data_IF_314846786832
#
_entry.id   IF_314846786832
#
_cell.length_a   1.000
_cell.length_b   1.000
_cell.length_c   1.000
_cell.angle_alpha   90.00
_cell.angle_beta   90.00
_cell.angle_gamma   90.00
#
_symmetry.space_group_name_H-M   'P 1'
#
loop_
_entity.id
_entity.type
_entity.pdbx_description
1 polymer ?
#
# COMPACT_ATOMS: atom_id res chain seq x y z
N UNK A 1 -4.77 -9.76 15.72
CA UNK A 1 -3.76 -9.19 16.14
C UNK A 1 -2.44 -9.90 16.58
N UNK A 2 -1.47 -10.22 16.63
CA UNK A 2 -0.13 -10.47 17.42
C UNK A 2 0.42 -9.70 18.44
N UNK A 3 0.54 -9.51 19.50
CA UNK A 3 1.58 -8.68 20.87
C UNK A 3 2.95 -8.97 20.24
N UNK A 4 3.92 -7.28 19.92
CA UNK A 4 5.26 -7.13 19.47
C UNK A 4 5.71 -6.55 20.71
N UNK A 5 6.77 -7.52 21.43
CA UNK A 5 7.25 -7.33 23.17
C UNK A 5 7.83 -5.74 22.71
N UNK A 6 8.29 -5.20 21.76
CA UNK A 6 8.79 -3.99 21.81
C UNK A 6 10.59 -4.11 22.16
N UNK A 7 11.02 -3.53 21.47
CA UNK A 7 12.50 -3.53 21.58
C UNK A 7 13.61 -2.86 21.10
N UNK A 8 14.98 -2.41 21.07
CA UNK A 8 16.03 -1.96 19.93
C UNK A 8 16.63 -2.70 19.04
N UNK A 9 16.24 -2.00 17.89
CA UNK A 9 16.80 -2.91 16.67
C UNK A 9 17.79 -2.12 15.82
N UNK A 10 18.06 -2.21 14.94
CA UNK A 10 18.56 -1.75 13.65
C UNK A 10 17.88 -1.43 12.38
N UNK A 11 17.89 -0.70 12.81
CA UNK A 11 17.06 -0.05 10.99
C UNK A 11 17.41 0.29 10.02
N UNK A 12 16.68 -0.37 8.68
CA UNK A 12 17.65 0.66 7.19
C UNK A 12 18.79 -1.04 7.08
N UNK A 13 19.16 -0.23 5.31
CA UNK A 13 20.48 -1.18 5.19
C UNK A 13 21.79 -0.69 5.24
N UNK A 14 22.91 -1.72 4.47
CA UNK A 14 23.96 -0.65 4.59
C UNK A 14 24.08 -0.35 2.94
N UNK A 15 25.10 0.34 3.05
CA UNK A 15 25.42 0.77 1.70
C UNK A 15 25.45 -0.27 0.57
N UNK A 16 26.22 -1.69 1.13
CA UNK A 16 26.38 -2.90 0.23
C UNK A 16 25.15 -3.19 -0.83
N UNK A 17 24.34 -3.20 0.46
CA UNK A 17 22.94 -3.81 -0.04
C UNK A 17 22.30 -2.60 -0.58
N UNK A 18 22.76 -1.76 -1.07
CA UNK A 18 21.91 -0.24 -1.34
C UNK A 18 21.78 -0.90 -3.20
N UNK A 19 20.60 -1.39 -3.08
CA UNK A 19 19.88 -2.30 -4.30
C UNK A 19 18.18 -2.35 -4.42
N UNK A 20 17.76 -2.28 -5.51
CA UNK A 20 16.15 -2.87 -5.96
C UNK A 20 16.32 -3.73 -7.58
N UNK A 21 15.72 -4.71 -7.53
CA UNK A 21 16.00 -5.47 -8.52
C UNK A 21 17.49 -5.12 -9.45
N UNK A 22 18.34 -5.50 -8.84
CA UNK A 22 19.91 -4.88 -9.29
C UNK A 22 20.26 -4.06 -9.49
N UNK A 23 19.53 -2.80 -9.41
CA UNK A 23 19.88 -1.52 -9.67
C UNK A 23 20.31 -0.55 -8.46
N UNK A 24 21.41 -0.15 -8.40
CA UNK A 24 22.31 0.56 -7.38
C UNK A 24 21.67 1.73 -7.34
N UNK A 25 21.29 2.49 -6.11
CA UNK A 25 21.01 3.93 -5.60
C UNK A 25 19.47 3.81 -5.50
N UNK A 26 18.41 3.32 -5.82
CA UNK A 26 16.83 3.21 -5.74
C UNK A 26 16.77 3.00 -4.06
N UNK A 27 17.61 2.68 -3.51
CA UNK A 27 16.89 2.23 -1.79
C UNK A 27 18.19 3.10 -0.90
N UNK A 28 18.69 4.41 -1.50
CA UNK A 28 19.16 5.01 -0.71
C UNK A 28 18.82 5.59 0.46
N UNK A 29 17.76 5.74 0.41
CA UNK A 29 16.44 6.43 1.61
C UNK A 29 16.53 5.37 2.85
N UNK A 30 16.47 3.83 2.46
CA UNK A 30 17.41 3.49 3.64
C UNK A 30 18.29 3.34 4.67
N UNK A 31 19.57 4.18 4.07
CA UNK A 31 20.61 4.85 4.70
C UNK A 31 20.99 5.52 5.41
N UNK A 32 21.42 5.48 6.45
CA UNK A 32 22.23 4.37 6.70
C UNK A 32 21.42 3.69 7.82
N UNK A 33 21.72 2.37 8.39
CA UNK A 33 21.94 1.63 9.44
C UNK A 33 21.99 2.78 11.13
N UNK A 34 20.64 2.74 11.43
CA UNK A 34 21.02 3.05 12.93
C UNK A 34 20.11 2.27 14.08
N UNK A 35 20.11 2.58 15.13
CA UNK A 35 18.99 2.51 16.34
C UNK A 35 18.13 2.67 16.50
N UNK A 36 16.69 1.98 16.63
CA UNK A 36 16.00 2.65 16.63
C UNK A 36 15.07 2.00 17.75
N UNK A 37 14.35 2.18 18.83
CA UNK A 37 13.51 1.68 19.81
C UNK A 37 11.77 1.80 19.47
N UNK A 38 11.48 1.02 19.62
CA UNK A 38 10.00 0.88 19.61
C UNK A 38 8.86 0.37 20.94
N UNK A 39 8.20 1.27 21.25
CA UNK A 39 7.40 -0.07 22.60
C UNK A 39 6.82 -1.01 22.01
N UNK A 40 5.94 -1.80 22.95
CA UNK A 40 5.22 -3.24 22.78
C UNK A 40 3.98 -2.27 22.48
N UNK A 41 3.81 -3.34 21.03
CA UNK A 41 2.60 -3.24 20.45
C UNK A 41 1.52 -4.24 19.58
N UNK A 42 0.67 -4.53 19.23
CA UNK A 42 -0.28 -5.18 18.50
C UNK A 42 0.08 -4.88 17.22
N UNK A 43 0.23 -5.82 16.42
CA UNK A 43 0.30 -5.80 15.05
C UNK A 43 -0.87 -6.73 14.37
N UNK A 44 -1.44 -6.44 12.92
CA UNK A 44 -1.78 -7.89 11.94
C UNK A 44 -1.21 -8.67 11.75
N UNK A 45 -1.62 -9.94 12.20
CA UNK A 45 -0.90 -11.11 11.61
C UNK A 45 -0.99 -11.47 9.89
N UNK A 46 -1.90 -10.59 9.19
CA UNK A 46 -1.74 -10.49 7.73
C UNK A 46 -2.17 -9.29 7.36
N UNK A 47 -2.21 -8.91 6.12
CA UNK A 47 -2.98 -7.73 5.65
C UNK A 47 -4.59 -7.88 5.49
N UNK A 48 -5.00 -6.48 5.39
CA UNK A 48 -6.54 -6.71 5.77
C UNK A 48 -6.96 -7.34 4.27
N UNK A 49 -7.96 -8.41 4.84
CA UNK A 49 -8.88 -8.84 3.42
C UNK A 49 -9.63 -7.81 3.25
N UNK A 50 -9.99 -8.37 1.59
CA UNK A 50 -11.33 -7.60 0.73
C UNK A 50 -12.96 -8.53 1.74
N UNK A 51 -12.47 -9.78 2.36
CA UNK A 51 -13.75 -9.71 3.65
C UNK A 51 -14.08 -8.32 4.67
N UNK A 52 -12.69 -8.62 5.08
CA UNK A 52 -12.48 -7.76 6.12
C UNK A 52 -13.07 -5.89 5.89
N UNK A 53 -12.18 -5.54 5.18
CA UNK A 53 -12.67 -4.06 4.04
C UNK A 53 -14.60 -4.03 3.98
N UNK A 54 -14.64 -4.84 2.90
CA UNK A 54 -16.33 -5.62 3.08
C UNK A 54 -17.17 -4.63 3.85
N UNK A 55 -16.97 -5.50 5.40
CA UNK A 55 -17.17 -5.19 6.39
C UNK A 55 -17.33 -3.76 6.46
N UNK A 56 -16.03 -3.04 6.81
CA UNK A 56 -16.22 -1.57 6.87
C UNK A 56 -17.09 -0.99 5.99
N UNK A 57 -16.82 -0.79 4.66
CA UNK A 57 -17.46 -0.17 3.67
C UNK A 57 -19.38 -0.31 4.14
N UNK A 58 -19.72 -1.51 4.04
CA UNK A 58 -21.32 -2.07 4.35
C UNK A 58 -21.63 -1.04 6.52
N UNK A 59 -20.45 -0.87 6.69
CA UNK A 59 -21.26 -0.45 8.16
C UNK A 59 -20.96 1.13 7.85
N UNK A 60 -20.26 1.63 7.08
CA UNK A 60 -20.01 3.14 7.15
C UNK A 60 -20.34 3.75 6.56
N UNK A 61 -20.40 3.00 4.78
CA UNK A 61 -21.23 3.82 3.43
C UNK A 61 -19.83 4.33 3.44
N UNK A 62 -18.37 4.09 3.47
CA UNK A 62 -17.28 4.56 2.88
C UNK A 62 -17.32 4.34 1.63
N UNK A 63 -16.51 5.60 0.89
CA UNK A 63 -16.22 5.82 -0.87
C UNK A 63 -14.69 5.73 -0.45
N UNK A 64 -14.16 4.99 -1.22
CA UNK A 64 -12.60 5.30 -1.64
C UNK A 64 -12.23 6.05 -2.13
N UNK A 65 -10.67 6.74 -2.04
CA UNK A 65 -10.16 7.73 -2.99
C UNK A 65 -10.20 7.28 -4.59
N UNK A 66 -10.05 6.38 -4.73
CA UNK A 66 -10.21 5.44 -6.39
C UNK A 66 -11.43 5.19 -6.65
N UNK A 67 -12.66 5.44 -5.79
CA UNK A 67 -14.05 5.97 -6.30
C UNK A 67 -14.74 7.32 -6.07
N UNK A 68 -13.84 8.20 -5.80
CA UNK A 68 -13.99 9.43 -5.92
C UNK A 68 -13.39 10.41 -7.27
N UNK A 69 -14.32 11.03 -7.75
CA UNK A 69 -13.95 11.67 -8.97
C UNK A 69 -13.31 12.96 -8.91
N UNK A 70 -11.69 12.68 -8.88
CA UNK A 70 -10.70 13.55 -8.91
C UNK A 70 -11.24 15.12 -9.23
N UNK A 71 -11.22 16.12 -8.64
CA UNK A 71 -11.06 17.96 -9.05
C UNK A 71 -9.98 18.09 -9.33
N UNK A 72 -10.48 19.59 -10.46
CA UNK A 72 -9.53 20.28 -10.95
C UNK A 72 -8.85 20.78 -10.30
N UNK A 73 -9.28 21.20 -9.28
CA UNK A 73 -8.76 22.09 -8.16
C UNK A 73 -7.28 21.09 -7.08
N UNK A 74 -7.65 19.83 -7.24
CA UNK A 74 -6.62 18.74 -6.84
C UNK A 74 -5.70 18.68 -7.96
N UNK A 75 -5.95 18.67 -9.29
CA UNK A 75 -5.59 18.49 -10.27
C UNK A 75 -5.47 19.42 -11.11
N UNK A 76 -5.01 20.63 -11.33
CA UNK A 76 -5.08 21.82 -11.91
C UNK A 76 -4.36 21.72 -13.32
N UNK A 77 -3.21 20.98 -13.78
CA UNK A 77 -2.46 20.68 -14.90
C UNK A 77 -3.08 19.02 -15.61
N UNK A 78 -4.13 18.30 -15.10
CA UNK A 78 -4.92 17.47 -15.49
C UNK A 78 -6.10 17.73 -16.53
N UNK A 79 -5.68 17.55 -18.21
CA UNK A 79 -7.18 17.46 -18.79
C UNK A 79 -8.47 16.98 -18.16
N UNK A 80 -9.31 17.38 -18.60
CA UNK A 80 -10.68 17.07 -17.81
C UNK A 80 -11.10 15.71 -18.06
N UNK A 81 -10.79 15.21 -19.63
CA UNK A 81 -11.05 13.62 -19.31
C UNK A 81 -10.54 12.76 -18.89
N UNK A 82 -8.76 13.44 -18.36
CA UNK A 82 -8.38 12.26 -17.20
C UNK A 82 -8.34 12.48 -15.90
N UNK A 83 -9.89 13.60 -15.40
CA UNK A 83 -10.43 13.91 -14.03
C UNK A 83 -12.07 12.63 -14.09
N UNK A 84 -11.49 11.60 -14.26
CA UNK A 84 -12.43 10.03 -13.47
C UNK A 84 -11.35 9.49 -12.89
N UNK A 85 -12.75 8.82 -12.21
CA UNK A 85 -12.44 7.84 -10.92
C UNK A 85 -12.12 6.53 -11.53
N UNK A 86 -11.32 6.32 -10.81
CA UNK A 86 -10.16 4.90 -11.09
C UNK A 86 -8.48 4.57 -10.24
N UNK A 87 -8.39 3.94 -10.81
CA UNK A 87 -6.60 3.70 -10.02
C UNK A 87 -6.06 3.18 -11.31
N UNK A 88 -4.67 3.09 -10.61
CA UNK A 88 -3.63 2.53 -11.69
C UNK A 88 -3.56 0.73 -11.50
N UNK A 89 -3.43 -0.01 -12.56
CA UNK A 89 -3.50 -1.33 -12.45
C UNK A 89 -2.25 -1.61 -13.20
N UNK A 90 -1.79 -2.62 -12.85
CA UNK A 90 -0.62 -3.23 -13.35
C UNK A 90 -0.86 -4.45 -14.84
N UNK A 91 -0.42 -3.58 -15.74
CA UNK A 91 -0.10 -4.48 -17.20
C UNK A 91 1.21 -4.98 -17.26
N UNK A 92 1.41 -6.14 -17.39
CA UNK A 92 2.33 -6.48 -17.61
C UNK A 92 3.01 -6.68 -18.90
N UNK A 93 4.50 -5.95 -19.33
CA UNK A 93 4.91 -6.03 -20.25
C UNK A 93 5.24 -7.58 -21.21
N UNK A 94 5.04 -8.01 -22.64
CA UNK A 94 5.15 -9.42 -22.51
C UNK A 94 7.05 -9.49 -22.96
N UNK A 95 7.65 -8.36 -23.07
CA UNK A 95 8.81 -8.47 -22.47
C UNK A 95 9.42 -7.59 -21.88
N UNK A 96 10.83 -7.52 -21.19
CA UNK A 96 11.68 -6.56 -20.87
C UNK A 96 11.48 -5.18 -21.03
N UNK A 97 11.45 -4.38 -20.37
CA UNK A 97 11.37 -2.63 -21.06
C UNK A 97 12.49 -2.12 -20.06
N UNK A 98 12.85 -1.16 -20.19
CA UNK A 98 13.68 0.26 -19.74
C UNK A 98 12.87 0.46 -18.00
N UNK A 99 13.31 0.42 -17.21
CA UNK A 99 12.61 0.70 -15.84
C UNK A 99 12.36 1.84 -15.39
N UNK A 100 12.90 3.00 -16.29
CA UNK A 100 13.01 4.56 -16.27
C UNK A 100 11.43 5.27 -16.46
N UNK A 101 10.61 4.43 -17.17
CA UNK A 101 9.15 5.27 -17.26
C UNK A 101 8.36 3.40 -16.91
N UNK A 102 7.89 3.97 -15.91
CA UNK A 102 6.34 3.47 -14.86
C UNK A 102 5.19 2.71 -15.81
N UNK A 103 5.16 3.92 -16.90
CA UNK A 103 3.75 3.90 -17.38
C UNK A 103 3.72 2.75 -18.51
N UNK A 104 4.72 2.16 -18.59
CA UNK A 104 4.90 0.93 -19.85
C UNK A 104 4.54 -0.48 -19.14
N UNK A 105 4.36 -1.00 -17.78
CA UNK A 105 3.32 -1.67 -16.80
C UNK A 105 2.38 -0.89 -15.87
N UNK A 106 2.58 0.09 -15.63
CA UNK A 106 0.99 0.31 -14.92
C UNK A 106 0.34 1.38 -16.05
N UNK A 107 -1.02 1.08 -15.71
CA UNK A 107 -1.90 1.84 -16.71
C UNK A 107 -3.39 2.42 -15.42
N UNK A 108 -3.96 3.57 -15.91
CA UNK A 108 -4.37 4.40 -15.25
C UNK A 108 -5.63 3.62 -15.42
N UNK A 109 -7.03 2.68 -15.23
CA UNK A 109 -8.16 2.57 -15.73
C UNK A 109 -9.28 3.00 -14.74
N UNK A 110 -10.05 3.73 -15.55
CA UNK A 110 -11.38 4.11 -15.20
C UNK A 110 -12.12 3.06 -14.43
N UNK A 111 -12.55 3.69 -12.98
CA UNK A 111 -13.20 2.65 -12.36
C UNK A 111 -12.68 1.41 -11.55
N UNK A 112 -11.66 1.39 -11.78
CA UNK A 112 -10.62 0.39 -11.53
C UNK A 112 -10.57 1.02 -9.69
N UNK A 113 -11.17 0.18 -8.82
CA UNK A 113 -11.42 0.57 -7.50
C UNK A 113 -11.10 -1.17 -6.26
N UNK A 114 -11.49 -0.76 -4.84
CA UNK A 114 -11.14 -2.22 -4.03
C UNK A 114 -12.21 -3.03 -4.92
N UNK A 115 -13.27 -2.94 -4.86
CA UNK A 115 -14.24 -4.37 -5.38
C UNK A 115 -13.63 -4.72 -6.54
N UNK A 116 -13.45 -3.65 -7.88
CA UNK A 116 -13.08 -3.76 -9.09
C UNK A 116 -11.92 -3.69 -9.25
N UNK A 117 -10.41 -4.61 -8.46
CA UNK A 117 -9.03 -4.56 -9.39
C UNK A 117 -8.67 -4.51 -10.07
N UNK A 118 -9.10 -4.45 -10.78
CA UNK A 118 -8.41 -4.53 -12.68
C UNK A 118 -9.40 -3.88 -13.39
N UNK A 119 -10.24 -3.06 -12.93
CA UNK A 119 -11.47 -1.98 -13.79
C UNK A 119 -12.77 -2.69 -13.65
N UNK A 120 -13.64 -2.19 -13.93
CA UNK A 120 -15.08 -2.30 -13.72
C UNK A 120 -16.19 -3.59 -13.84
N UNK A 121 -15.25 -4.17 -14.91
CA UNK A 121 -15.90 -5.67 -15.52
C UNK A 121 -15.18 -7.03 -14.26
N UNK A 122 -14.49 -6.37 -13.61
CA UNK A 122 -13.73 -7.98 -12.98
C UNK A 122 -13.87 -7.25 -11.55
N UNK A 123 -14.35 -8.42 -10.49
CA UNK A 123 -14.53 -7.80 -9.33
C UNK A 123 -13.45 -8.71 -8.35
N UNK A 124 -13.85 -8.90 -7.21
CA UNK A 124 -12.52 -9.94 -6.28
C UNK A 124 -13.44 -11.48 -5.70
N UNK A 125 -14.72 -11.87 -6.59
CA UNK A 125 -15.47 -12.73 -6.22
C UNK A 125 -14.58 -13.82 -6.58
N UNK A 126 -14.52 -14.90 -5.18
CA UNK A 126 -13.50 -15.92 -5.26
C UNK A 126 -12.16 -15.52 -3.82
N UNK A 127 -11.85 -14.13 -3.59
CA UNK A 127 -10.66 -13.30 -3.41
C UNK A 127 -11.07 -13.31 -2.26
N UNK A 128 -11.86 -13.12 -1.49
CA UNK A 128 -12.16 -12.60 0.11
C UNK A 128 -11.32 -13.00 0.78
N UNK A 129 -10.39 -13.40 1.07
CA UNK A 129 -8.92 -14.03 2.12
C UNK A 129 -8.07 -12.92 1.16
N UNK A 130 -7.98 -12.39 0.09
CA UNK A 130 -7.06 -11.72 -0.48
C UNK A 130 -6.65 -9.96 0.26
N UNK A 131 -5.49 -10.16 0.38
CA UNK A 131 -5.32 -8.33 0.54
C UNK A 131 -5.91 -7.88 0.05
N UNK A 132 -6.71 -6.49 0.59
CA UNK A 132 -7.60 -5.39 -0.25
C UNK A 132 -6.74 -4.65 -0.47
N UNK A 133 -6.67 -4.27 -2.01
CA UNK A 133 -6.31 -3.42 -2.70
C UNK A 133 -6.57 -2.22 -3.38
N UNK A 134 -5.81 -0.90 -4.58
CA UNK A 134 -6.75 -0.18 -4.67
C UNK A 134 -7.27 0.81 -3.43
N UNK A 135 -6.37 0.87 -2.85
CA UNK A 135 -6.72 1.51 -1.36
C UNK A 135 -5.76 2.93 -1.57
N UNK A 136 -5.89 4.00 -1.17
CA UNK A 136 -5.04 4.58 -0.77
C UNK A 136 -4.44 5.15 0.71
N UNK A 137 -3.78 5.96 1.09
CA UNK A 137 -3.68 5.98 2.63
C UNK A 137 -4.68 6.22 3.42
N UNK A 138 -5.39 7.22 2.97
CA UNK A 138 -6.75 8.14 3.35
C UNK A 138 -7.63 6.58 4.07
N UNK A 139 -7.75 5.78 2.96
CA UNK A 139 -9.00 4.76 3.03
C UNK A 139 -8.05 3.47 4.40
N UNK A 140 -7.06 3.62 4.09
CA UNK A 140 -6.45 2.61 5.25
C UNK A 140 -6.61 3.41 6.46
N UNK A 141 -6.26 4.69 6.82
CA UNK A 141 -6.39 5.29 7.84
C UNK A 141 -7.88 4.86 8.22
N UNK A 142 -8.93 5.42 7.76
CA UNK A 142 -10.08 5.15 8.05
C UNK A 142 -10.25 3.93 8.51
N UNK A 143 -10.28 3.17 7.38
CA UNK A 143 -10.57 1.40 8.15
C UNK A 143 -9.88 1.13 9.54
N UNK A 144 -8.57 1.48 9.92
CA UNK A 144 -7.94 1.38 10.96
C UNK A 144 -8.65 1.68 12.40
N UNK A 145 -8.71 2.93 11.69
CA UNK A 145 -9.80 4.09 13.11
C UNK A 145 -11.11 3.32 13.44
N UNK A 146 -12.10 3.01 12.47
CA UNK A 146 -13.04 2.04 12.26
C UNK A 146 -12.89 0.67 13.11
N UNK A 147 -11.93 0.26 13.10
CA UNK A 147 -11.81 -1.33 13.58
C UNK A 147 -10.79 -1.15 14.72
N UNK A 148 -10.79 0.57 15.43
CA UNK A 148 -10.19 0.68 16.68
C UNK A 148 -8.95 -0.20 17.09
N UNK A 149 -8.76 0.48 15.64
CA UNK A 149 -6.65 0.35 15.48
C UNK A 149 -5.89 1.83 14.98
N UNK A 150 -4.91 1.63 14.64
CA UNK A 150 -4.16 2.79 13.71
C UNK A 150 -3.20 1.54 13.17
N UNK A 151 -2.76 2.76 11.89
CA UNK A 151 -1.28 2.02 11.20
C UNK A 151 0.24 2.11 11.92
N UNK A 152 0.70 0.98 11.41
CA UNK A 152 2.13 0.91 12.15
C UNK A 152 2.76 2.30 12.07
N UNK A 153 3.74 3.01 12.81
CA UNK A 153 4.88 3.48 12.43
C UNK A 153 5.81 2.75 11.39
N UNK A 154 6.24 3.38 10.31
CA UNK A 154 7.78 2.54 9.76
C UNK A 154 8.49 1.61 10.43
N UNK A 155 8.43 2.29 11.66
CA UNK A 155 9.83 1.36 12.49
C UNK A 155 8.59 0.37 13.21
N UNK A 156 7.81 0.48 13.40
CA UNK A 156 6.84 -0.55 14.17
C UNK A 156 6.77 -1.75 12.86
N UNK A 157 6.49 -1.41 11.76
CA UNK A 157 6.46 -2.35 10.82
C UNK A 157 7.86 -3.03 10.42
N UNK A 158 9.06 -2.07 9.81
CA UNK A 158 10.02 -2.94 9.91
C UNK A 158 10.66 -3.70 11.11
N UNK A 159 10.47 -3.43 12.13
CA UNK A 159 10.71 -4.39 13.68
C UNK A 159 9.88 -5.39 13.65
N UNK A 160 8.27 -5.27 13.12
CA UNK A 160 7.49 -6.70 13.02
C UNK A 160 8.23 -7.59 11.99
N UNK A 161 8.57 -7.35 10.58
CA UNK A 161 8.65 -7.41 9.88
C UNK A 161 10.49 -8.31 9.81
N UNK A 162 11.34 -8.06 10.39
CA UNK A 162 12.85 -8.33 11.12
C UNK A 162 12.47 -9.63 11.96
N UNK A 163 11.06 -10.16 12.62
CA UNK A 163 10.85 -11.33 13.75
C UNK A 163 11.55 -11.87 14.53
N UNK A 164 12.13 -10.35 14.91
CA UNK A 164 12.98 -10.72 16.12
C UNK A 164 14.43 -10.81 15.81
N UNK A 165 14.76 -10.64 14.74
CA UNK A 165 16.43 -10.66 14.03
C UNK A 165 16.45 -9.67 14.35
N UNK A 166 18.17 -9.16 14.73
CA UNK A 166 18.67 -7.84 15.04
C UNK A 166 18.67 -7.24 13.77
N UNK A 167 18.87 -7.52 12.64
CA UNK A 167 19.39 -6.49 11.52
C UNK A 167 20.43 -6.48 11.18
#
# INVERSE_FOLDING_TARGET
MVWIPGGEFSMGSDAESESLCSLPGVTRDALPIHRVAVDGFWMDATEVTNEQYSKFVKATGYVTVAEQKPTQEEFPTAPPENLIAGSTVFAPTPQPVPLNDYFQWWSYVAGADWKHPTGPEIDHTGREDYPVVQIAYEDAVAYATWAGKRLPTEAEWEFAARGGKAG
#
